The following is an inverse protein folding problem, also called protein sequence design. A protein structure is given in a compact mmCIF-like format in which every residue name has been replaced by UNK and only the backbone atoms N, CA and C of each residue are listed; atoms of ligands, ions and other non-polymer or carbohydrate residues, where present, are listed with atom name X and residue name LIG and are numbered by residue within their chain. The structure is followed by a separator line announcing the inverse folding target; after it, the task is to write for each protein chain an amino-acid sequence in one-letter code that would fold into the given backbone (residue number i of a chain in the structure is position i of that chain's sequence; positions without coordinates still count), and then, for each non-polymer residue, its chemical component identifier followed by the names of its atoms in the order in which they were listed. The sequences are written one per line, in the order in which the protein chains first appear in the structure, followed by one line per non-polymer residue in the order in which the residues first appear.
data_IF_456804377064
#
_entry.id   IF_456804377064
#
_cell.length_a   1.000
_cell.length_b   1.000
_cell.length_c   1.000
_cell.angle_alpha   90.00
_cell.angle_beta   90.00
_cell.angle_gamma   90.00
#
_symmetry.space_group_name_H-M   'P 1'
#
loop_
_entity.id
_entity.type
_entity.pdbx_description
1 polymer ?
#
# COMPACT_ATOMS: atom_id res chain seq x y z
N UNK A 1 -5.71 2.78 19.20
CA UNK A 1 -5.68 1.66 18.00
C UNK A 1 -4.20 0.88 18.08
N UNK A 2 -4.25 -0.35 17.86
CA UNK A 2 -3.05 -1.32 18.10
C UNK A 2 -2.57 -1.03 17.07
N UNK A 3 -2.44 -0.13 16.11
CA UNK A 3 -0.88 0.18 15.25
C UNK A 3 0.15 0.83 16.08
N UNK A 4 -0.13 1.33 17.57
CA UNK A 4 0.99 1.78 17.81
C UNK A 4 1.87 0.90 18.32
N UNK A 5 1.27 -0.69 18.64
CA UNK A 5 1.82 -1.58 19.28
C UNK A 5 2.22 -2.75 18.78
N UNK A 6 1.59 -2.88 17.15
CA UNK A 6 1.80 -3.95 16.48
C UNK A 6 2.77 -3.76 15.86
N UNK A 7 3.92 -4.91 15.74
CA UNK A 7 4.84 -4.49 14.78
C UNK A 7 4.73 -5.73 13.55
N UNK A 8 5.59 -5.23 12.06
CA UNK A 8 5.56 -5.66 11.25
C UNK A 8 5.56 -7.41 11.56
N UNK A 9 6.69 -7.80 12.32
CA UNK A 9 7.07 -9.28 12.64
C UNK A 9 5.53 -9.75 13.47
N UNK A 10 4.93 -9.26 14.11
CA UNK A 10 3.91 -9.93 14.71
C UNK A 10 2.58 -9.64 13.32
N UNK A 11 2.56 -9.16 12.37
CA UNK A 11 1.73 -9.45 11.00
C UNK A 11 1.86 -10.34 10.53
N UNK A 12 3.58 -10.23 10.00
CA UNK A 12 3.91 -11.26 9.52
C UNK A 12 3.83 -12.68 10.13
N UNK A 13 3.58 -12.78 10.83
CA UNK A 13 3.89 -14.18 11.61
C UNK A 13 2.16 -14.41 12.09
N UNK A 14 1.41 -13.66 12.26
CA UNK A 14 -0.48 -13.87 12.31
C UNK A 14 -0.53 -14.28 10.36
N UNK A 15 0.05 -14.17 9.63
CA UNK A 15 -0.19 -14.14 8.45
C UNK A 15 0.60 -16.00 7.56
N UNK A 16 1.58 -15.68 8.14
CA UNK A 16 2.93 -17.16 8.26
C UNK A 16 1.88 -18.16 9.26
N UNK A 17 1.39 -18.52 9.93
CA UNK A 17 0.76 -19.52 10.93
C UNK A 17 -0.49 -19.56 10.40
N UNK A 18 -1.46 -18.64 9.80
CA UNK A 18 -2.88 -18.59 9.00
C UNK A 18 -2.42 -19.62 8.02
N UNK A 19 -1.58 -19.36 6.85
CA UNK A 19 -1.19 -19.64 6.13
C UNK A 19 -0.29 -21.56 5.97
N UNK A 20 0.28 -21.41 7.29
CA UNK A 20 0.92 -23.12 7.53
C UNK A 20 -0.02 -23.83 8.01
N UNK A 21 -1.10 -23.42 8.99
CA UNK A 21 -2.17 -24.26 9.63
C UNK A 21 -3.00 -25.01 8.48
N UNK A 22 -3.36 -24.10 7.71
CA UNK A 22 -3.98 -24.92 6.04
C UNK A 22 -2.92 -25.63 5.07
N UNK A 23 -1.81 -26.01 5.40
CA UNK A 23 -0.50 -26.32 4.22
C UNK A 23 -0.76 -25.72 3.07
N UNK A 24 -1.18 -24.11 3.15
CA UNK A 24 -1.09 -23.13 1.71
C UNK A 24 0.15 -22.85 0.88
N UNK A 25 1.30 -23.41 2.01
CA UNK A 25 2.69 -22.94 1.28
C UNK A 25 2.59 -23.53 0.02
N UNK A 26 2.52 -25.05 -0.35
CA UNK A 26 2.36 -25.02 -1.74
C UNK A 26 1.68 -24.54 -2.88
N UNK A 27 0.78 -23.67 -2.77
CA UNK A 27 0.26 -22.80 -3.19
C UNK A 27 0.91 -21.49 -3.75
N UNK A 28 1.19 -21.04 -2.43
CA UNK A 28 1.88 -19.68 -2.38
C UNK A 28 3.59 -19.10 -2.94
N UNK A 29 3.55 -19.70 -4.04
CA UNK A 29 4.52 -19.36 -4.82
C UNK A 29 4.92 -17.99 -5.13
N UNK A 30 6.04 -17.29 -5.38
CA UNK A 30 6.23 -16.12 -5.41
C UNK A 30 5.40 -15.32 -6.75
N UNK A 31 5.38 -16.37 -7.90
CA UNK A 31 4.21 -15.81 -8.68
C UNK A 31 2.74 -15.60 -8.49
N UNK A 32 2.13 -16.81 -7.85
CA UNK A 32 1.00 -16.84 -7.50
C UNK A 32 0.39 -15.58 -6.09
N UNK A 33 1.58 -15.52 -5.25
CA UNK A 33 1.41 -14.46 -4.59
C UNK A 33 1.19 -13.11 -5.69
N UNK A 34 2.08 -12.72 -5.83
CA UNK A 34 2.07 -11.38 -7.02
C UNK A 34 1.22 -11.19 -7.67
N UNK A 35 0.33 -12.48 -7.93
CA UNK A 35 -0.93 -12.15 -8.44
C UNK A 35 -2.06 -12.31 -7.96
N UNK A 36 -2.60 -12.65 -6.86
CA UNK A 36 -3.35 -12.27 -5.96
C UNK A 36 -3.26 -10.82 -5.01
N UNK A 37 -1.84 -10.55 -4.48
CA UNK A 37 -2.14 -9.11 -4.96
C UNK A 37 -2.07 -8.06 -5.83
N UNK A 38 -2.16 -8.56 -7.00
CA UNK A 38 -2.80 -7.40 -8.05
C UNK A 38 -4.07 -7.40 -8.13
N UNK A 39 -4.87 -8.97 -7.72
CA UNK A 39 -6.15 -9.15 -7.85
C UNK A 39 -7.07 -8.08 -6.27
N UNK A 40 -6.09 -8.39 -5.36
CA UNK A 40 -7.34 -7.46 -4.17
C UNK A 40 -6.76 -6.05 -4.04
N UNK A 41 -5.37 -5.31 -5.24
CA UNK A 41 -5.30 -4.62 -5.08
C UNK A 41 -6.63 -3.90 -6.20
N UNK A 42 -6.85 -4.64 -7.05
CA UNK A 42 -7.79 -3.94 -8.13
C UNK A 42 -9.36 -4.01 -7.33
N UNK A 43 -9.58 -4.86 -6.55
CA UNK A 43 -11.11 -5.11 -5.74
C UNK A 43 -10.46 -4.13 -4.50
N UNK A 44 -9.30 -3.39 -4.25
CA UNK A 44 -9.49 -2.09 -3.18
C UNK A 44 -9.82 -0.85 -3.84
N UNK A 45 -9.48 -0.88 -5.71
CA UNK A 45 -9.64 0.04 -6.13
C UNK A 45 -10.85 0.45 -6.80
N UNK A 46 -12.06 -0.98 -6.85
CA UNK A 46 -13.22 -0.81 -7.03
C UNK A 46 -14.04 0.14 -6.57
N UNK A 47 -13.95 -0.01 -5.00
CA UNK A 47 -14.41 0.81 -4.03
C UNK A 47 -14.08 2.42 -4.75
N UNK A 48 -13.37 2.71 -5.26
CA UNK A 48 -13.09 4.19 -5.76
C UNK A 48 -13.33 4.92 -6.81
N UNK A 49 -13.32 3.74 -7.86
CA UNK A 49 -13.18 3.97 -9.42
C UNK A 49 -14.12 5.11 -10.16
N UNK A 50 -15.73 4.86 -9.81
CA UNK A 50 -16.77 6.03 -10.35
C UNK A 50 -16.91 7.36 -9.49
N UNK A 51 -15.62 7.06 -8.79
CA UNK A 51 -16.04 8.64 -7.80
C UNK A 51 -14.86 9.58 -8.59
N UNK A 52 -15.80 11.35 -8.10
CA UNK A 52 -14.81 11.87 -7.99
C UNK A 52 -13.54 12.38 -6.61
N UNK A 53 -12.54 13.03 -7.04
CA UNK A 53 -11.89 13.52 -6.00
C UNK A 53 -12.51 13.64 -4.71
N UNK A 54 -13.27 14.96 -4.58
CA UNK A 54 -14.33 14.96 -3.35
C UNK A 54 -15.15 14.13 -3.09
N UNK A 55 -15.55 13.06 -3.62
CA UNK A 55 -16.10 12.10 -3.13
C UNK A 55 -15.50 10.37 -2.78
N UNK A 56 -14.21 10.57 -3.04
CA UNK A 56 -12.91 9.27 -2.84
C UNK A 56 -13.00 9.99 -1.34
N UNK A 57 -12.51 11.08 -0.96
CA UNK A 57 -12.23 11.41 0.33
C UNK A 57 -13.51 11.32 1.65
N UNK A 58 -14.93 11.61 0.87
CA UNK A 58 -16.08 11.40 1.93
C UNK A 58 -16.04 10.21 2.05
N UNK A 59 -15.39 8.84 1.67
CA UNK A 59 -15.39 7.89 1.92
C UNK A 59 -15.18 7.37 3.34
N UNK A 60 -14.59 8.27 4.02
CA UNK A 60 -14.57 8.42 5.32
C UNK A 60 -14.56 8.38 6.02
N UNK A 61 -16.32 8.72 5.67
CA UNK A 61 -17.39 9.88 6.89
C UNK A 61 -18.93 8.59 6.42
N UNK A 62 -18.75 7.35 5.44
CA UNK A 62 -19.61 6.31 5.32
C UNK A 62 -18.86 4.87 5.74
N UNK A 63 -19.46 4.65 7.30
CA UNK A 63 -19.33 3.17 7.91
C UNK A 63 -18.78 2.38 7.15
N UNK A 64 -20.00 1.84 5.80
CA UNK A 64 -20.33 0.22 5.94
C UNK A 64 -19.27 0.45 4.67
N UNK A 65 -18.97 1.60 3.43
CA UNK A 65 -17.89 1.87 2.47
C UNK A 65 -16.37 1.63 2.72
N UNK A 66 -16.11 1.89 4.73
CA UNK A 66 -14.98 2.36 4.83
C UNK A 66 -14.24 0.82 5.66
N UNK A 67 -15.35 0.29 5.62
CA UNK A 67 -14.74 -1.09 6.36
C UNK A 67 -14.81 -1.97 5.16
N UNK A 68 -15.37 -1.73 4.21
CA UNK A 68 -14.93 -2.75 2.98
C UNK A 68 -13.92 -2.42 2.74
N UNK A 69 -13.42 -0.76 2.32
CA UNK A 69 -11.86 -0.22 2.09
C UNK A 69 -10.97 -0.93 3.06
N UNK A 70 -11.47 -0.99 4.22
CA UNK A 70 -10.60 -1.70 5.19
C UNK A 70 -9.68 -3.35 4.64
N UNK A 71 -11.04 -4.02 4.61
CA UNK A 71 -10.85 -5.48 3.98
C UNK A 71 -9.99 -5.38 2.95
N UNK A 72 -10.16 -4.79 2.06
CA UNK A 72 -9.29 -4.80 0.44
C UNK A 72 -8.31 -3.98 0.93
N UNK A 73 -7.92 -3.45 1.69
CA UNK A 73 -6.67 -2.71 2.11
C UNK A 73 -5.98 -3.96 2.78
N UNK A 74 -6.63 -4.61 3.69
CA UNK A 74 -5.70 -5.94 4.65
C UNK A 74 -5.13 -7.01 3.48
N UNK A 75 -6.10 -7.26 2.40
CA UNK A 75 -5.93 -8.12 2.33
C UNK A 75 -4.84 -7.80 1.14
N UNK A 76 -4.75 -6.70 0.43
CA UNK A 76 -3.27 -6.53 -0.05
C UNK A 76 -2.11 -6.35 0.53
N UNK A 77 -2.33 -6.13 1.94
CA UNK A 77 -1.15 -5.97 3.15
C UNK A 77 -0.93 -8.00 3.62
N UNK A 78 -1.93 -8.62 3.53
CA UNK A 78 -1.71 -9.61 3.99
C UNK A 78 -0.99 -10.60 2.60
N UNK A 79 -1.30 -10.47 1.22
CA UNK A 79 -0.52 -11.32 0.48
C UNK A 79 1.00 -10.17 0.21
N UNK A 80 1.23 -8.84 0.20
CA UNK A 80 2.21 -8.26 0.89
C UNK A 80 3.54 -9.04 1.66
N UNK A 81 2.69 -9.45 3.07
CA UNK A 81 3.43 -10.03 3.95
C UNK A 81 3.78 -11.76 3.37
N UNK A 82 2.97 -11.83 2.95
CA UNK A 82 3.18 -13.44 2.78
C UNK A 82 4.17 -13.39 1.64
N UNK A 83 4.33 -12.64 0.47
CA UNK A 83 5.49 -12.17 -0.29
C UNK A 83 6.63 -12.32 0.65
N UNK A 84 6.48 -11.76 1.44
CA UNK A 84 8.03 -11.19 2.15
C UNK A 84 8.17 -12.43 2.78
N UNK A 85 7.32 -13.22 3.16
CA UNK A 85 7.97 -14.22 4.61
C UNK A 85 7.71 -15.28 3.21
N UNK A 86 7.54 -15.73 2.45
CA UNK A 86 8.11 -17.11 0.84
C UNK A 86 9.70 -16.17 0.52
N UNK A 87 9.32 -15.25 0.32
CA UNK A 87 10.57 -14.57 -0.40
C UNK A 87 12.33 -14.40 0.73
N UNK A 88 11.36 -14.54 2.15
CA UNK A 88 12.93 -14.34 2.80
C UNK A 88 12.80 -12.68 3.18
N UNK A 89 12.43 -11.70 2.92
CA UNK A 89 12.81 -10.39 2.96
C UNK A 89 12.59 -9.38 3.98
N UNK A 90 13.85 -8.94 4.80
CA UNK A 90 13.08 -7.94 5.56
C UNK A 90 12.98 -6.80 5.13
N UNK A 91 11.27 -6.70 5.19
CA UNK A 91 10.14 -5.70 4.36
C UNK A 91 10.28 -4.49 5.17
N UNK A 92 10.55 -4.90 6.58
CA UNK A 92 10.57 -3.19 7.41
C UNK A 92 12.01 -2.36 7.40
N UNK A 93 13.08 -3.05 6.75
CA UNK A 93 14.25 -2.54 6.57
C UNK A 93 14.25 -1.90 5.00
N UNK A 94 13.48 -2.69 4.17
CA UNK A 94 13.63 -2.51 3.18
C UNK A 94 12.48 -1.11 2.68
N UNK A 95 11.33 -1.33 3.49
CA UNK A 95 11.18 0.45 3.42
C UNK A 95 11.52 1.54 4.04
N UNK A 96 11.92 1.10 5.21
CA UNK A 96 13.03 2.13 5.27
C UNK A 96 13.91 3.02 4.64
N UNK A 97 14.60 2.02 3.96
CA UNK A 97 15.53 2.49 3.10
C UNK A 97 14.63 2.98 1.79
N UNK A 98 13.84 2.45 1.67
CA UNK A 98 13.13 3.09 0.08
C UNK A 98 12.65 4.26 0.53
N UNK A 99 12.07 4.60 1.67
CA UNK A 99 11.94 6.41 1.83
C UNK A 99 13.19 7.15 2.27
N UNK A 100 14.24 6.60 2.54
CA UNK A 100 15.65 7.47 2.99
C UNK A 100 16.00 7.85 1.46
N UNK A 101 15.92 6.64 0.19
CA UNK A 101 15.97 6.77 -1.30
C UNK A 101 15.07 8.06 -1.61
N UNK A 102 13.36 7.52 -1.76
CA UNK A 102 12.52 8.85 -2.15
C UNK A 102 12.83 9.81 -1.54
N UNK A 103 13.41 10.03 -0.54
CA UNK A 103 13.18 11.82 0.58
C UNK A 103 14.39 12.54 -0.33
N UNK A 104 15.67 11.72 -0.72
CA UNK A 104 16.89 12.44 -1.60
C UNK A 104 15.91 12.57 -2.87
N UNK A 105 15.08 11.77 -3.59
CA UNK A 105 14.94 11.93 -4.83
C UNK A 105 13.48 13.00 -4.80
N UNK A 106 13.11 13.38 -3.56
CA UNK A 106 11.96 14.44 -3.71
C UNK A 106 11.77 15.16 -2.26
N UNK A 107 13.35 15.97 -2.20
CA UNK A 107 13.34 16.86 -1.65
C UNK A 107 12.23 17.46 -0.98
N UNK A 108 11.78 17.84 -0.07
CA UNK A 108 10.85 18.76 1.26
C UNK A 108 10.24 19.72 0.36
N UNK A 109 11.57 20.78 0.33
CA UNK A 109 11.59 21.79 0.17
C UNK A 109 11.09 22.26 -1.24
N UNK A 110 11.90 21.18 -2.27
CA UNK A 110 11.72 21.40 -3.69
C UNK A 110 9.76 20.75 -4.32
N UNK A 111 9.25 19.96 -3.37
CA UNK A 111 8.07 19.13 -4.11
C UNK A 111 7.23 19.16 -2.77
N UNK A 112 7.06 20.55 -1.83
CA UNK A 112 5.45 20.39 -1.07
C UNK A 112 4.48 21.05 -1.53
N UNK A 113 3.64 20.54 -1.84
CA UNK A 113 2.47 20.79 -2.69
C UNK A 113 2.58 20.19 -3.57
N UNK A 114 3.70 19.81 -4.48
CA UNK A 114 4.29 19.78 -5.95
C UNK A 114 3.90 18.18 -5.85
N UNK A 115 3.22 17.83 -7.33
CA UNK A 115 2.83 16.12 -7.68
C UNK A 115 4.59 15.89 -8.87
N UNK A 116 5.13 17.12 -8.87
CA UNK A 116 6.34 16.84 -9.65
C UNK A 116 6.74 18.13 -10.33
N UNK A 117 7.83 17.76 -11.31
CA UNK A 117 8.54 18.74 -12.07
C UNK A 117 7.29 19.64 -12.67
N UNK A 118 6.42 19.11 -13.32
CA UNK A 118 5.51 19.51 -14.50
C UNK A 118 4.16 19.70 -13.64
N UNK A 119 3.94 20.28 -12.15
CA UNK A 119 3.48 20.76 -11.36
C UNK A 119 2.97 21.92 -11.98
N UNK A 120 1.32 22.65 -12.21
CA UNK A 120 0.81 23.70 -12.55
C UNK A 120 1.74 24.56 -11.33
N UNK A 121 1.25 24.08 -10.07
CA UNK A 121 1.37 25.21 -8.97
C UNK A 121 3.45 25.40 -8.54
N UNK A 122 4.06 24.87 -9.25
CA UNK A 122 5.86 25.24 -9.19
C UNK A 122 5.85 26.73 -9.53
N UNK A 123 6.10 27.27 -8.64
CA UNK A 123 6.88 28.32 -9.79
C UNK A 123 7.72 28.70 -10.54
N UNK A 124 7.95 29.31 -11.44
CA UNK A 124 8.64 29.09 -12.73
C UNK A 124 7.97 28.20 -14.05
N UNK A 125 6.85 27.69 -13.63
CA UNK A 125 6.03 26.78 -14.47
C UNK A 125 5.31 27.35 -15.33
N UNK A 126 4.77 28.62 -15.10
CA UNK A 126 4.38 30.20 -16.21
C UNK A 126 5.80 30.32 -17.66
N UNK A 127 5.68 29.96 -18.25
CA UNK A 127 6.39 30.46 -19.57
C UNK A 127 7.08 30.09 -20.95
N UNK A 128 5.76 29.67 -21.48
CA UNK A 128 5.48 29.17 -22.92
C UNK A 128 4.07 30.08 -23.51
N UNK A 129 3.70 30.74 -24.05
CA UNK A 129 2.31 30.61 -24.74
C UNK A 129 2.05 30.14 -25.97
#
# INVERSE_FOLDING_TARGET
MSDTQTSVAQLRQIVEEFVAQRDWHQFHTPKNLAMSLAIEAAELMEHFQWLTAEQSRAVAEQSDRLAEVGEELADVLCYALAMANELGLDIATIIRQKMAKNAAKYPADKYRGLFGPDDPGRPGAGGVG
#
